data_IF_977087009759
#
_entry.id   IF_977087009759
#
_cell.length_a   1.000
_cell.length_b   1.000
_cell.length_c   1.000
_cell.angle_alpha   90.00
_cell.angle_beta   90.00
_cell.angle_gamma   90.00
#
_symmetry.space_group_name_H-M   'P 1'
#
loop_
_entity.id
_entity.type
_entity.pdbx_description
1 polymer ?
#
# COMPACT_ATOMS: atom_id res chain seq x y z
N UNK A 1 -5.46 -8.58 38.33
CA UNK A 1 -5.35 -9.76 37.81
C UNK A 1 -6.09 -10.38 36.57
N UNK A 2 -7.25 -10.20 37.24
CA UNK A 2 -8.79 -10.82 36.20
C UNK A 2 -8.58 -10.62 34.54
N UNK A 3 -7.93 -9.04 34.31
CA UNK A 3 -7.86 -8.22 32.87
C UNK A 3 -6.51 -8.96 32.05
N UNK A 4 -5.71 -9.52 32.89
CA UNK A 4 -4.61 -9.90 32.30
C UNK A 4 -4.60 -11.40 31.99
N UNK A 5 -5.62 -12.14 32.60
CA UNK A 5 -6.07 -13.36 32.44
C UNK A 5 -7.02 -13.91 30.90
N UNK A 6 -8.09 -12.12 30.64
CA UNK A 6 -8.40 -12.21 29.92
C UNK A 6 -7.85 -11.90 28.35
N UNK A 7 -6.57 -10.98 28.92
CA UNK A 7 -5.86 -10.79 27.20
C UNK A 7 -5.47 -11.96 27.15
N UNK A 8 -4.57 -13.12 28.00
CA UNK A 8 -4.00 -13.93 27.78
C UNK A 8 -5.05 -15.25 27.51
N UNK A 9 -6.10 -15.22 27.58
CA UNK A 9 -7.31 -16.11 26.57
C UNK A 9 -7.53 -15.27 25.56
N UNK A 10 -7.74 -14.35 24.72
CA UNK A 10 -7.83 -13.65 23.91
C UNK A 10 -6.46 -13.44 23.13
N UNK A 11 -5.36 -14.15 23.58
CA UNK A 11 -4.11 -14.30 22.81
C UNK A 11 -4.55 -15.58 22.02
N UNK A 12 -4.49 -16.78 23.15
CA UNK A 12 -4.15 -17.73 23.29
C UNK A 12 -5.56 -18.77 22.09
N UNK A 13 -7.03 -17.97 22.06
CA UNK A 13 -8.04 -18.49 21.40
C UNK A 13 -7.71 -17.90 19.96
N UNK A 14 -7.13 -16.58 19.60
CA UNK A 14 -6.43 -16.44 18.37
C UNK A 14 -5.19 -16.96 17.41
N UNK A 15 -4.40 -17.81 18.58
CA UNK A 15 -3.64 -18.86 17.82
C UNK A 15 -4.34 -19.97 17.65
N UNK A 16 -5.60 -20.32 18.57
CA UNK A 16 -6.23 -21.85 17.52
C UNK A 16 -6.98 -21.50 16.28
N UNK A 17 -7.28 -20.65 15.58
CA UNK A 17 -7.82 -19.89 14.77
C UNK A 17 -6.43 -19.81 13.58
N UNK A 18 -5.43 -19.69 14.13
CA UNK A 18 -4.19 -19.70 13.36
C UNK A 18 -3.58 -21.31 12.87
N UNK A 19 -4.44 -22.22 13.79
CA UNK A 19 -3.58 -23.59 13.60
C UNK A 19 -4.45 -24.09 11.80
N UNK A 20 -5.56 -23.37 11.47
CA UNK A 20 -6.24 -23.36 10.23
C UNK A 20 -6.08 -22.61 9.51
N UNK A 21 -4.79 -21.32 9.57
CA UNK A 21 -4.67 -20.27 8.53
C UNK A 21 -3.62 -21.14 7.62
N UNK A 22 -3.96 -20.91 6.14
CA UNK A 22 -3.16 -21.00 5.18
C UNK A 22 -1.49 -20.25 4.58
N UNK A 23 -0.73 -20.18 4.88
CA UNK A 23 0.36 -18.99 4.33
C UNK A 23 -0.12 -19.23 2.99
N UNK A 24 -0.06 -18.03 2.43
CA UNK A 24 0.87 -17.84 1.19
C UNK A 24 1.32 -16.96 0.87
N UNK A 25 2.49 -16.90 -0.14
CA UNK A 25 3.44 -16.51 -0.93
C UNK A 25 3.22 -16.18 -1.97
N UNK A 26 2.97 -14.68 -2.46
CA UNK A 26 3.20 -14.12 -3.79
C UNK A 26 3.56 -13.01 -4.27
N UNK A 27 3.47 -12.88 -5.46
CA UNK A 27 4.18 -11.82 -6.37
C UNK A 27 2.96 -11.10 -7.51
N UNK A 28 2.65 -9.64 -7.22
CA UNK A 28 2.00 -8.83 -7.88
C UNK A 28 2.52 -7.89 -8.62
N UNK A 29 2.03 -7.91 -9.68
CA UNK A 29 2.68 -6.35 -11.03
C UNK A 29 1.76 -5.89 -10.73
N UNK A 30 1.80 -4.08 -11.24
CA UNK A 30 0.70 -3.28 -11.40
C UNK A 30 0.93 -2.04 -12.18
N UNK A 31 0.28 -1.13 -12.63
CA UNK A 31 0.30 0.11 -12.55
C UNK A 31 -0.07 1.09 -11.85
N UNK A 32 0.78 1.89 -11.24
CA UNK A 32 0.19 2.81 -10.76
C UNK A 32 0.42 4.02 -11.64
N UNK A 33 -0.67 4.83 -11.40
CA UNK A 33 -0.89 6.44 -10.99
C UNK A 33 -0.99 7.14 -9.70
N UNK A 34 0.44 8.27 -9.72
CA UNK A 34 0.85 8.44 -8.15
C UNK A 34 0.26 10.22 -8.79
N UNK A 35 0.22 10.89 -7.32
CA UNK A 35 -0.27 12.33 -7.32
C UNK A 35 0.22 12.86 -5.93
N UNK A 36 1.16 14.17 -7.01
CA UNK A 36 2.23 14.92 -5.75
C UNK A 36 1.97 16.19 -5.87
N UNK A 37 1.53 17.19 -4.60
CA UNK A 37 1.20 18.44 -4.04
C UNK A 37 2.53 18.53 -3.68
N UNK A 38 2.92 19.80 -4.26
CA UNK A 38 3.97 20.53 -3.56
C UNK A 38 3.37 21.90 -2.95
N UNK A 39 4.16 21.74 -1.65
CA UNK A 39 4.01 23.01 -0.72
C UNK A 39 5.46 23.65 -1.38
N UNK A 40 5.27 24.83 -2.11
CA UNK A 40 6.35 25.90 -2.26
C UNK A 40 6.50 26.72 -1.10
N UNK A 41 7.16 26.25 -0.06
CA UNK A 41 7.75 27.46 0.81
C UNK A 41 9.02 28.32 0.14
N UNK A 42 8.85 29.67 -0.03
CA UNK A 42 9.20 30.72 -0.67
C UNK A 42 9.67 31.49 0.77
N UNK A 43 11.07 32.46 -0.22
CA UNK A 43 11.67 33.55 0.71
C UNK A 43 11.41 34.57 -0.01
N UNK A 44 11.69 35.92 0.70
CA UNK A 44 10.73 37.36 0.14
C UNK A 44 12.55 38.11 -0.36
N UNK A 45 13.34 38.38 0.56
CA UNK A 45 14.32 39.81 0.78
C UNK A 45 13.55 40.67 0.61
N UNK A 46 13.63 41.59 2.04
CA UNK A 46 12.84 42.85 2.58
C UNK A 46 14.44 43.77 1.81
N UNK A 47 13.51 44.46 0.74
CA UNK A 47 14.80 45.65 0.70
C UNK A 47 15.04 46.32 1.67
N UNK A 48 16.23 46.21 2.10
CA UNK A 48 16.53 47.09 3.29
C UNK A 48 17.10 46.28 4.52
N UNK A 49 17.25 44.87 4.54
CA UNK A 49 17.38 44.23 5.25
C UNK A 49 17.75 42.84 4.37
N UNK A 50 18.72 42.35 4.74
CA UNK A 50 19.10 40.93 3.76
C UNK A 50 18.16 39.69 4.24
N UNK A 51 16.93 39.81 4.30
CA UNK A 51 15.91 38.76 4.91
C UNK A 51 14.47 38.33 4.26
N UNK A 52 14.48 37.43 4.11
CA UNK A 52 13.57 37.05 2.60
C UNK A 52 12.43 35.67 3.39
N UNK A 53 11.20 36.57 3.21
CA UNK A 53 9.81 35.71 2.68
C UNK A 53 8.91 36.07 2.02
N UNK A 54 8.29 34.39 0.92
CA UNK A 54 7.47 34.63 0.04
C UNK A 54 6.41 33.97 0.73
N UNK A 55 5.21 34.57 -0.54
CA UNK A 55 3.92 34.03 0.03
C UNK A 55 3.89 32.65 0.07
N UNK A 56 3.73 31.22 0.70
CA UNK A 56 3.58 30.13 0.19
C UNK A 56 2.27 29.52 -0.36
N UNK A 57 2.80 28.39 -1.84
CA UNK A 57 1.24 28.21 -2.71
C UNK A 57 1.93 27.01 -2.33
N UNK A 58 0.36 26.30 -2.16
CA UNK A 58 0.04 25.25 -2.20
C UNK A 58 -0.66 24.56 -3.55
N UNK A 59 0.50 24.23 -4.41
CA UNK A 59 -0.03 23.35 -5.84
C UNK A 59 -0.54 21.72 -5.51
N UNK A 60 -2.09 21.43 -5.24
CA UNK A 60 -2.50 20.44 -5.53
C UNK A 60 -2.15 19.55 -6.69
N UNK A 61 -2.10 18.52 -6.62
CA UNK A 61 -1.45 17.49 -7.87
C UNK A 61 -0.62 17.78 -9.02
N UNK A 62 0.18 19.02 -8.40
CA UNK A 62 1.21 19.58 -9.00
C UNK A 62 2.55 19.01 -10.18
N UNK A 63 2.25 17.58 -9.45
CA UNK A 63 2.89 16.29 -10.35
C UNK A 63 2.20 14.94 -10.58
N UNK A 64 1.33 14.18 -11.48
CA UNK A 64 1.21 13.20 -11.87
C UNK A 64 2.26 12.13 -12.27
N UNK A 65 2.12 11.11 -11.64
CA UNK A 65 3.10 9.85 -12.02
C UNK A 65 2.65 9.02 -12.60
N UNK A 66 2.75 8.36 -14.00
CA UNK A 66 2.52 6.92 -14.35
C UNK A 66 3.48 5.88 -14.56
N UNK A 67 3.63 4.56 -13.76
CA UNK A 67 4.62 3.80 -13.66
C UNK A 67 4.45 2.51 -13.45
N UNK A 68 5.02 1.64 -12.95
CA UNK A 68 5.05 0.57 -12.38
C UNK A 68 5.17 0.09 -11.34
N UNK A 69 4.43 -0.59 -10.65
CA UNK A 69 4.68 -1.46 -9.29
C UNK A 69 5.17 -3.11 -9.44
N UNK A 70 5.87 -3.70 -8.44
CA UNK A 70 5.81 -4.95 -8.18
C UNK A 70 5.84 -4.82 -6.37
N UNK A 71 5.08 -6.16 -6.21
CA UNK A 71 4.25 -6.33 -4.93
C UNK A 71 4.99 -7.78 -4.34
N UNK A 72 5.65 -7.74 -3.26
CA UNK A 72 5.64 -9.29 -2.69
C UNK A 72 4.91 -9.17 -1.30
N UNK A 73 3.71 -10.52 -1.55
CA UNK A 73 2.40 -10.25 -0.97
C UNK A 73 2.63 -11.64 -0.03
N UNK A 74 2.35 -11.47 1.69
CA UNK A 74 2.41 -12.32 2.75
C UNK A 74 1.39 -12.86 3.30
N UNK A 75 0.56 -13.39 3.45
CA UNK A 75 -0.59 -13.64 4.16
C UNK A 75 -1.23 -14.72 4.41
N UNK A 76 -2.61 -15.08 5.10
CA UNK A 76 -3.12 -16.10 5.19
C UNK A 76 -4.69 -16.21 4.60
N UNK A 77 -5.18 -17.25 4.81
CA UNK A 77 -5.97 -17.53 3.89
C UNK A 77 -6.91 -18.30 4.93
N UNK A 78 -8.57 -18.22 4.54
CA UNK A 78 -9.47 -19.12 5.70
C UNK A 78 -10.40 -19.19 4.59
N UNK A 79 -10.60 -20.99 4.78
CA UNK A 79 -11.96 -21.35 4.24
C UNK A 79 -13.18 -21.85 4.83
N UNK A 80 -14.61 -21.47 4.73
CA UNK A 80 -15.68 -21.33 5.14
C UNK A 80 -16.50 -23.21 5.29
N UNK A 81 -15.46 -23.89 4.05
CA UNK A 81 -16.57 -24.95 3.50
C UNK A 81 -15.33 -26.45 3.97
N UNK A 82 -15.64 -27.24 4.04
CA UNK A 82 -14.34 -28.23 4.04
C UNK A 82 -13.71 -28.71 2.46
N UNK A 83 -14.62 -28.51 1.99
CA UNK A 83 -13.84 -28.57 0.21
C UNK A 83 -12.85 -27.30 -0.23
N UNK A 84 -12.83 -26.28 0.64
CA UNK A 84 -12.26 -25.04 0.47
C UNK A 84 -12.27 -24.12 -0.67
N UNK A 85 -14.13 -23.92 -1.29
CA UNK A 85 -14.64 -23.86 -2.18
C UNK A 85 -14.30 -21.98 -2.43
N UNK A 86 -14.94 -21.54 -0.87
CA UNK A 86 -15.28 -20.58 -0.53
C UNK A 86 -14.11 -20.04 0.53
N UNK A 87 -13.48 -18.86 0.37
CA UNK A 87 -12.95 -18.97 1.44
C UNK A 87 -12.53 -16.76 1.45
N UNK A 88 -11.57 -16.27 2.51
CA UNK A 88 -11.35 -15.11 2.65
C UNK A 88 -9.57 -15.32 2.76
N UNK A 89 -8.81 -14.38 1.94
CA UNK A 89 -7.58 -13.81 2.74
C UNK A 89 -7.21 -12.56 2.81
N UNK A 90 -6.49 -12.62 3.82
CA UNK A 90 -5.92 -11.18 3.97
C UNK A 90 -4.46 -11.53 3.88
N UNK A 91 -3.54 -10.15 3.37
CA UNK A 91 -2.28 -10.06 3.08
C UNK A 91 -1.25 -8.63 3.50
N UNK A 92 -0.32 -8.47 4.01
CA UNK A 92 0.23 -7.35 3.67
C UNK A 92 1.48 -7.46 2.88
N UNK A 93 1.47 -6.20 1.78
CA UNK A 93 1.87 -6.15 0.62
C UNK A 93 3.07 -5.08 0.48
N UNK A 94 4.51 -5.19 0.01
CA UNK A 94 5.29 -4.91 0.47
C UNK A 94 6.46 -4.47 -0.91
N UNK A 95 5.90 -3.21 -1.88
CA UNK A 95 6.88 -3.30 -2.88
C UNK A 95 7.67 -1.94 -3.71
N UNK A 96 8.06 -2.54 -4.81
CA UNK A 96 9.31 -1.24 -5.23
C UNK A 96 8.62 -0.79 -6.50
N UNK A 97 8.76 -0.07 -7.31
CA UNK A 97 8.51 0.48 -8.74
C UNK A 97 9.27 1.61 -8.78
N UNK A 98 8.83 1.64 -10.42
CA UNK A 98 9.07 3.06 -11.10
C UNK A 98 7.89 3.60 -11.70
N UNK A 99 8.63 5.27 -11.46
CA UNK A 99 7.52 6.09 -12.14
C UNK A 99 8.17 6.97 -12.84
N UNK A 100 7.04 8.43 -13.60
CA UNK A 100 7.80 9.45 -14.19
C UNK A 100 6.37 10.31 -13.69
N UNK A 101 7.47 11.19 -12.81
CA UNK A 101 6.25 12.63 -12.70
C UNK A 101 6.18 13.23 -13.34
N UNK A 102 5.32 14.07 -13.98
CA UNK A 102 5.27 15.06 -14.82
C UNK A 102 4.61 16.56 -14.17
N UNK A 103 5.12 17.23 -14.40
CA UNK A 103 4.73 18.61 -13.61
C UNK A 103 3.57 18.67 -14.92
N UNK A 104 1.87 19.23 -13.84
CA UNK A 104 0.67 19.27 -14.65
C UNK A 104 1.00 20.70 -15.40
N UNK A 105 1.34 21.89 -14.65
CA UNK A 105 1.55 23.26 -15.60
C UNK A 105 2.30 22.78 -16.59
N UNK A 106 3.56 22.63 -16.73
CA UNK A 106 4.47 22.58 -17.84
C UNK A 106 5.25 21.04 -17.59
N UNK A 107 4.02 20.42 -19.18
CA UNK A 107 4.62 18.93 -19.35
C UNK A 107 5.74 18.31 -19.82
N UNK A 108 6.91 19.51 -19.96
CA UNK A 108 8.30 19.20 -20.39
C UNK A 108 8.95 19.10 -18.90
N UNK A 109 8.56 19.01 -17.85
CA UNK A 109 9.37 18.79 -16.83
C UNK A 109 9.04 17.31 -16.31
N UNK A 110 9.58 16.66 -16.01
CA UNK A 110 9.63 15.40 -15.73
C UNK A 110 10.87 14.64 -15.07
N UNK A 111 10.83 13.87 -14.02
CA UNK A 111 11.35 13.50 -13.23
C UNK A 111 11.15 11.94 -12.91
N UNK A 112 12.21 11.50 -13.62
CA UNK A 112 12.27 9.77 -13.12
C UNK A 112 12.46 9.61 -11.64
N UNK A 113 11.03 9.19 -11.02
CA UNK A 113 11.33 8.26 -9.36
C UNK A 113 10.98 6.87 -9.19
N UNK A 114 10.71 6.88 -7.64
CA UNK A 114 10.50 5.42 -7.80
C UNK A 114 9.16 5.29 -6.64
N UNK A 115 8.81 4.36 -6.79
CA UNK A 115 7.56 4.20 -5.42
C UNK A 115 8.19 2.93 -4.57
N UNK A 116 7.60 3.25 -3.62
CA UNK A 116 7.44 2.15 -2.34
C UNK A 116 6.18 1.99 -2.13
N UNK A 117 5.76 0.49 -2.26
CA UNK A 117 4.13 0.44 -1.70
C UNK A 117 4.54 -0.44 -0.29
N UNK A 118 3.34 0.05 0.30
CA UNK A 118 2.90 -1.06 1.64
C UNK A 118 1.13 -0.96 1.51
N UNK A 119 0.45 -2.42 1.06
CA UNK A 119 -0.75 -2.59 1.03
C UNK A 119 -1.20 -3.49 2.20
N UNK A 120 -2.52 -3.21 2.42
CA UNK A 120 -3.09 -4.27 3.46
C UNK A 120 -4.32 -4.36 2.12
N UNK A 121 -4.02 -5.87 2.00
CA UNK A 121 -5.30 -6.49 1.11
C UNK A 121 -6.17 -7.72 1.74
N UNK A 122 -7.38 -7.75 0.98
CA UNK A 122 -8.58 -8.55 1.68
C UNK A 122 -9.30 -8.83 0.76
N UNK A 123 -9.18 -9.93 0.24
CA UNK A 123 -9.75 -10.97 -1.07
C UNK A 123 -10.65 -11.91 -0.69
N UNK A 124 -12.11 -12.31 -1.37
CA UNK A 124 -12.89 -13.10 -1.53
C UNK A 124 -12.43 -14.16 -2.16
N UNK A 125 -12.29 -15.37 -1.90
CA UNK A 125 -11.93 -16.76 -2.72
C UNK A 125 -12.84 -17.55 -3.34
N UNK A 126 -13.29 -17.55 -4.72
CA UNK A 126 -14.30 -18.44 -5.07
C UNK A 126 -14.14 -19.14 -6.15
N UNK A 127 -13.54 -20.73 -5.48
CA UNK A 127 -13.15 -21.32 -6.63
C UNK A 127 -14.15 -21.90 -7.00
N UNK A 128 -14.38 -22.34 -8.52
CA UNK A 128 -15.70 -22.18 -9.66
C UNK A 128 -15.19 -24.21 -9.89
N UNK A 129 -13.89 -24.42 -10.01
CA UNK A 129 -12.92 -25.18 -10.55
C UNK A 129 -11.81 -26.03 -9.79
N UNK A 130 -11.76 -26.99 -8.88
CA UNK A 130 -10.74 -28.24 -8.18
C UNK A 130 -10.45 -29.27 -9.15
N UNK A 131 -9.45 -29.11 -9.57
CA UNK A 131 -8.71 -30.23 -10.09
C UNK A 131 -8.27 -30.86 -9.06
N UNK A 132 -8.79 -32.47 -8.88
CA UNK A 132 -8.28 -33.13 -7.72
C UNK A 132 -6.96 -33.45 -7.94
N UNK A 133 -5.52 -32.78 -7.35
CA UNK A 133 -4.28 -33.93 -7.38
C UNK A 133 -4.45 -35.41 -6.81
N UNK A 134 -4.64 -36.59 -7.83
CA UNK A 134 -4.48 -37.53 -7.31
C UNK A 134 -3.39 -37.98 -6.12
#
# INVERSE_FOLDING_TARGET
MKKNLLAILLVLSSLTSLANARFFLGIDGGYSMDKVDVKTEDKTTYTGTNTIVTPGSFTKNAYLGNGYLFDINLGTEHHFDKNNYVGFRWFLAGGYGRTTLVNQSNNLIKYPSSIIGANLGLDLLLDAIKVRKQ
#
